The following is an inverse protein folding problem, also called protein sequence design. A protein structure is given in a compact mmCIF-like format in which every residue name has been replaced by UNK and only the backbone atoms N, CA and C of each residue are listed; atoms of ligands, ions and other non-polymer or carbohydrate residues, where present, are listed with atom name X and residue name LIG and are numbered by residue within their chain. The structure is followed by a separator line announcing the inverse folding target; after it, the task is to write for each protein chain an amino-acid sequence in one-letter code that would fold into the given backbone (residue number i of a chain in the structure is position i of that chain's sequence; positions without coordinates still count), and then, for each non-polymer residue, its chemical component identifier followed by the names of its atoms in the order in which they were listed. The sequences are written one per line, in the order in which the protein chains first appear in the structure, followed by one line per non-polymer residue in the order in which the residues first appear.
data_IF_947431473026
#
_entry.id   IF_947431473026
#
_cell.length_a   1.000
_cell.length_b   1.000
_cell.length_c   1.000
_cell.angle_alpha   90.00
_cell.angle_beta   90.00
_cell.angle_gamma   90.00
#
_symmetry.space_group_name_H-M   'P 1'
#
loop_
_entity.id
_entity.type
_entity.pdbx_description
1 polymer ?
#
# COMPACT_ATOMS: atom_id res chain seq x y z
N UNK A 1 -5.94 12.09 7.76
CA UNK A 1 -7.01 11.81 7.64
C UNK A 1 -7.85 11.47 8.79
N UNK A 2 -9.16 11.29 8.61
CA UNK A 2 -10.45 10.90 9.29
C UNK A 2 -11.14 9.99 8.53
N UNK A 3 -11.33 8.98 9.14
CA UNK A 3 -12.17 7.37 8.97
C UNK A 3 -13.95 7.52 9.35
N UNK A 4 -14.82 7.07 8.78
CA UNK A 4 -15.99 6.65 9.11
C UNK A 4 -15.69 5.41 10.26
N UNK A 5 -16.22 5.70 11.45
CA UNK A 5 -15.99 5.25 12.52
C UNK A 5 -16.64 3.64 13.10
N UNK A 6 -17.15 3.15 12.14
CA UNK A 6 -17.56 1.52 11.64
C UNK A 6 -16.81 0.98 10.42
N UNK A 7 -15.89 1.77 10.03
CA UNK A 7 -15.75 0.89 8.80
C UNK A 7 -14.76 -0.09 8.80
N UNK A 8 -14.75 -0.98 9.97
CA UNK A 8 -13.96 -2.40 10.51
C UNK A 8 -15.54 -3.48 10.38
N UNK A 9 -16.99 -2.67 10.09
CA UNK A 9 -18.33 -3.65 10.05
C UNK A 9 -18.29 -3.38 8.67
N UNK A 10 -18.15 -2.04 8.22
CA UNK A 10 -18.37 -1.76 6.70
C UNK A 10 -17.79 -2.88 5.84
N UNK A 11 -16.42 -2.45 5.95
CA UNK A 11 -15.15 -3.02 4.93
C UNK A 11 -15.50 -4.98 5.07
N UNK A 12 -15.83 -5.82 5.90
CA UNK A 12 -16.64 -6.67 5.77
C UNK A 12 -17.67 -6.97 5.09
N UNK A 13 -18.71 -6.37 4.80
CA UNK A 13 -19.64 -6.65 4.05
C UNK A 13 -19.56 -6.41 2.54
N UNK A 14 -19.60 -7.31 1.79
CA UNK A 14 -19.34 -6.78 0.47
C UNK A 14 -20.37 -5.69 -0.33
N UNK A 15 -19.94 -4.70 -1.20
CA UNK A 15 -20.44 -3.49 -1.74
C UNK A 15 -21.33 -2.60 -0.97
N UNK A 16 -20.19 -2.86 0.25
CA UNK A 16 -20.92 -1.21 1.18
C UNK A 16 -20.00 -0.52 1.29
N UNK A 17 -20.37 0.63 1.38
CA UNK A 17 -19.75 1.78 1.23
C UNK A 17 -19.33 2.71 2.41
N UNK A 18 -18.34 3.46 2.34
CA UNK A 18 -17.74 4.24 4.04
C UNK A 18 -17.22 5.68 3.36
N UNK A 19 -17.46 6.37 4.22
CA UNK A 19 -16.46 7.64 3.83
C UNK A 19 -15.02 7.75 4.49
N UNK A 20 -13.99 8.38 3.42
CA UNK A 20 -13.09 8.87 4.19
C UNK A 20 -12.90 10.24 3.82
N UNK A 21 -12.34 11.00 4.94
CA UNK A 21 -12.04 12.66 4.49
C UNK A 21 -10.31 13.12 5.13
N UNK A 22 -9.44 13.84 4.26
CA UNK A 22 -8.11 14.27 4.36
C UNK A 22 -8.36 15.92 4.71
N UNK A 23 -8.23 16.25 5.86
CA UNK A 23 -8.63 17.59 5.94
C UNK A 23 -6.84 18.40 5.93
N UNK A 24 -6.86 18.96 4.94
CA UNK A 24 -5.32 19.70 4.80
C UNK A 24 -5.26 20.81 5.41
N UNK A 25 -4.23 21.22 6.07
CA UNK A 25 -3.88 22.62 6.99
C UNK A 25 -3.87 23.61 6.61
N UNK A 26 -4.02 23.72 4.62
CA UNK A 26 -3.89 24.77 4.06
C UNK A 26 -5.21 25.39 2.88
N UNK A 27 -5.88 24.26 2.88
CA UNK A 27 -6.91 23.90 1.88
C UNK A 27 -8.32 23.41 2.25
N UNK A 28 -9.26 23.22 0.95
CA UNK A 28 -10.38 22.28 1.48
C UNK A 28 -10.36 21.11 1.73
N UNK A 29 -11.03 20.42 2.75
CA UNK A 29 -11.09 18.76 2.96
C UNK A 29 -11.43 18.03 1.62
N UNK A 30 -10.16 16.90 1.94
CA UNK A 30 -10.96 16.09 0.74
C UNK A 30 -11.68 15.07 0.93
N UNK A 31 -12.84 14.70 0.14
CA UNK A 31 -13.75 13.88 0.75
C UNK A 31 -13.78 12.74 -0.32
N UNK A 32 -13.89 11.20 -0.27
CA UNK A 32 -14.17 10.12 -0.46
C UNK A 32 -14.84 8.94 -0.36
N UNK A 33 -15.10 8.17 -1.41
CA UNK A 33 -16.29 7.04 -0.61
C UNK A 33 -15.13 5.65 -1.21
N UNK A 34 -15.58 4.62 -0.11
CA UNK A 34 -14.39 3.66 -0.77
C UNK A 34 -15.68 2.57 -0.36
N UNK A 35 -15.38 1.28 -1.30
CA UNK A 35 -16.19 0.08 -1.21
C UNK A 35 -15.49 -1.00 -0.44
N UNK A 36 -15.99 -1.70 0.16
CA UNK A 36 -15.59 -2.92 0.53
C UNK A 36 -15.55 -4.26 -0.70
N UNK A 37 -14.76 -4.88 -0.66
CA UNK A 37 -14.72 -5.64 -2.13
C UNK A 37 -15.79 -6.45 -2.84
N UNK A 38 -15.88 -6.07 -4.08
CA UNK A 38 -16.47 -7.00 -5.18
C UNK A 38 -15.13 -7.16 -5.72
N UNK A 39 -14.61 -8.60 -6.00
CA UNK A 39 -13.29 -8.96 -6.44
C UNK A 39 -13.06 -8.18 -7.65
N UNK A 40 -11.99 -7.52 -7.69
CA UNK A 40 -11.58 -7.46 -8.81
C UNK A 40 -11.45 -6.27 -10.17
N UNK A 41 -13.05 -5.48 -9.45
CA UNK A 41 -14.00 -4.76 -10.72
C UNK A 41 -13.40 -3.64 -10.60
N UNK A 42 -12.87 -2.64 -11.63
CA UNK A 42 -12.81 -1.61 -11.20
C UNK A 42 -14.37 -0.87 -11.88
N UNK A 43 -15.13 -0.62 -10.66
CA UNK A 43 -16.55 -0.45 -10.76
C UNK A 43 -16.70 1.18 -10.96
N UNK A 44 -16.69 1.58 -12.17
CA UNK A 44 -16.62 2.77 -12.45
C UNK A 44 -18.61 3.52 -12.28
N UNK A 45 -18.46 4.52 -10.94
CA UNK A 45 -19.67 5.41 -11.43
C UNK A 45 -19.79 5.94 -10.04
N UNK A 46 -19.86 7.37 -9.29
CA UNK A 46 -20.20 8.24 -10.79
C UNK A 46 -19.74 9.60 -10.40
N UNK A 47 -20.16 10.11 -11.78
CA UNK A 47 -19.15 11.77 -11.61
C UNK A 47 -19.81 12.98 -10.45
N UNK A 48 -18.91 13.09 -9.43
CA UNK A 48 -17.91 14.72 -9.54
C UNK A 48 -16.85 14.50 -8.84
N UNK A 49 -15.93 14.51 -8.92
CA UNK A 49 -14.09 15.21 -9.26
C UNK A 49 -13.49 13.78 -8.52
N UNK A 50 -13.16 12.78 -9.46
CA UNK A 50 -11.92 12.36 -9.51
C UNK A 50 -11.61 11.32 -8.05
N UNK A 51 -11.37 9.76 -8.60
CA UNK A 51 -11.02 9.01 -7.10
C UNK A 51 -9.87 9.54 -6.21
N UNK A 52 -10.37 9.87 -5.25
CA UNK A 52 -9.22 11.23 -4.82
C UNK A 52 -8.47 9.97 -3.19
N UNK A 53 -8.92 8.96 -3.36
CA UNK A 53 -8.45 7.97 -2.63
C UNK A 53 -8.16 6.54 -3.33
N UNK A 54 -7.48 5.51 -2.78
CA UNK A 54 -7.69 4.07 -3.80
C UNK A 54 -7.55 3.31 -2.19
N UNK A 55 -8.51 2.06 -2.09
CA UNK A 55 -7.61 1.12 -0.88
C UNK A 55 -6.55 0.36 -1.98
N UNK A 56 -5.38 -0.17 -1.23
CA UNK A 56 -4.02 -0.58 -1.48
C UNK A 56 -3.64 -1.94 -0.96
N UNK A 57 -4.00 -2.13 -0.01
CA UNK A 57 -4.72 -3.53 0.83
C UNK A 57 -5.65 -3.52 1.85
N UNK A 58 -6.12 -4.55 2.51
CA UNK A 58 -6.88 -4.95 3.57
C UNK A 58 -6.95 -5.90 3.67
N UNK A 59 -6.89 -5.86 5.44
CA UNK A 59 -6.99 -7.46 6.38
C UNK A 59 -7.76 -7.14 7.58
N UNK A 60 -8.25 -7.91 8.15
CA UNK A 60 -9.00 -8.03 9.33
C UNK A 60 -8.58 -6.59 10.89
N UNK A 61 -7.40 -6.39 10.54
CA UNK A 61 -6.86 -5.93 11.46
C UNK A 61 -6.38 -4.13 10.86
N UNK A 62 -6.29 -4.21 9.35
CA UNK A 62 -5.55 -3.02 8.89
C UNK A 62 -6.02 -2.57 7.35
N UNK A 63 -6.31 -1.22 7.24
CA UNK A 63 -6.27 -0.78 6.11
C UNK A 63 -5.42 -0.16 5.73
N UNK A 64 -5.54 0.09 4.46
CA UNK A 64 -3.94 0.81 3.22
C UNK A 64 -4.98 1.49 2.58
N UNK A 65 -4.32 2.86 2.66
CA UNK A 65 -5.16 3.75 1.99
C UNK A 65 -4.05 4.55 1.27
N UNK A 66 -4.11 5.33 0.14
CA UNK A 66 -3.18 5.70 -0.63
C UNK A 66 -4.12 7.21 -1.16
N UNK A 67 -3.84 8.62 -0.58
CA UNK A 67 -4.44 9.74 -0.99
C UNK A 67 -3.97 10.21 -2.63
N UNK A 68 -4.71 10.18 -3.55
CA UNK A 68 -4.00 10.35 -4.66
C UNK A 68 -3.53 12.05 -4.95
N UNK A 69 -4.46 12.66 -4.11
CA UNK A 69 -4.11 14.24 -4.08
C UNK A 69 -2.78 14.82 -3.43
N UNK A 70 -2.54 14.15 -2.13
CA UNK A 70 -1.63 14.49 -1.47
C UNK A 70 -0.18 13.73 -1.61
N UNK A 71 -0.42 12.52 -2.04
CA UNK A 71 0.56 11.15 -2.51
C UNK A 71 0.73 10.66 -0.91
N UNK A 72 -0.29 10.71 -0.24
CA UNK A 72 -0.09 10.49 1.37
C UNK A 72 -0.25 9.15 1.82
N UNK A 73 0.33 8.34 2.27
CA UNK A 73 -0.04 6.77 2.71
C UNK A 73 -0.59 7.01 4.03
N UNK A 74 -1.99 6.44 4.20
CA UNK A 74 -2.56 6.23 5.75
C UNK A 74 -2.69 4.81 6.28
N UNK A 75 -2.14 4.27 7.03
CA UNK A 75 -2.47 3.29 7.48
C UNK A 75 -3.18 3.19 8.50
N UNK A 76 -4.48 2.36 8.44
CA UNK A 76 -5.38 2.42 9.32
C UNK A 76 -5.28 1.39 10.20
N UNK A 77 -5.27 1.09 11.19
CA UNK A 77 -5.29 0.28 12.47
C UNK A 77 -6.38 0.04 13.04
N UNK A 78 -6.77 -1.26 13.27
CA UNK A 78 -8.11 -1.32 14.27
C UNK A 78 -7.82 -1.25 15.73
N UNK A 79 -8.68 -0.95 16.54
CA UNK A 79 -10.17 -0.17 16.30
C UNK A 79 -9.84 1.23 16.48
N UNK A 80 -8.77 1.84 16.36
CA UNK A 80 -8.38 3.56 16.97
C UNK A 80 -7.53 4.20 16.16
N UNK A 81 -6.40 3.54 15.65
CA UNK A 81 -5.06 3.98 15.43
C UNK A 81 -4.96 4.11 14.27
N UNK A 82 -4.68 5.30 13.89
CA UNK A 82 -3.96 5.88 13.09
C UNK A 82 -2.66 6.34 12.50
N UNK A 83 -1.95 5.49 11.54
CA UNK A 83 -0.87 5.65 11.22
C UNK A 83 -0.64 6.50 10.14
N UNK A 84 0.46 7.36 9.93
CA UNK A 84 0.27 8.36 8.76
C UNK A 84 1.74 7.80 8.27
N UNK A 85 1.98 7.55 7.04
CA UNK A 85 3.76 7.14 6.68
C UNK A 85 4.12 8.69 5.64
N UNK A 86 4.78 9.44 6.73
CA UNK A 86 5.01 10.82 6.46
C UNK A 86 6.67 10.94 5.57
N UNK A 87 7.46 10.06 5.99
CA UNK A 87 9.18 10.03 5.62
C UNK A 87 8.76 9.48 4.28
N UNK A 88 8.42 9.42 3.60
CA UNK A 88 8.41 9.08 2.24
C UNK A 88 8.33 10.29 0.94
N UNK A 89 8.95 11.34 1.25
CA UNK A 89 8.59 12.09 -0.07
C UNK A 89 9.00 11.53 -1.48
N UNK A 90 8.97 10.15 -1.97
CA UNK A 90 9.27 9.90 -3.09
C UNK A 90 7.60 9.16 -3.67
N UNK A 91 7.12 9.18 -4.73
CA UNK A 91 6.00 8.22 -5.21
C UNK A 91 5.88 7.08 -4.96
N UNK A 92 4.65 6.35 -4.27
CA UNK A 92 4.80 5.24 -4.23
C UNK A 92 3.92 4.49 -5.11
N UNK A 93 4.77 3.33 -5.46
CA UNK A 93 4.00 2.65 -6.85
C UNK A 93 3.36 1.24 -6.67
N UNK A 94 3.72 0.45 -5.24
CA UNK A 94 3.08 -0.74 -5.17
C UNK A 94 3.78 -0.56 -3.29
N UNK A 95 2.42 -1.40 -2.54
CA UNK A 95 2.75 -1.76 -1.77
C UNK A 95 1.42 -2.72 -0.91
N UNK A 96 1.66 -3.35 0.37
CA UNK A 96 1.20 -4.76 0.57
C UNK A 96 1.20 -4.66 2.45
N UNK A 97 0.74 -5.94 2.88
CA UNK A 97 0.33 -5.76 4.17
C UNK A 97 0.84 -7.50 4.12
N UNK A 98 2.01 -7.65 5.99
CA UNK A 98 2.18 -9.13 5.59
C UNK A 98 1.02 -9.44 6.09
N UNK A 99 0.57 -11.31 6.34
CA UNK A 99 -0.07 -12.12 6.35
C UNK A 99 -0.41 -11.81 8.09
N UNK A 100 0.52 -11.77 8.63
CA UNK A 100 0.50 -11.71 10.02
C UNK A 100 -0.22 -10.20 10.51
N UNK A 101 -0.04 -9.32 9.63
CA UNK A 101 -0.21 -7.52 9.81
C UNK A 101 0.32 -6.91 10.59
N UNK A 102 1.66 -7.83 10.99
CA UNK A 102 2.67 -6.91 11.54
C UNK A 102 3.70 -6.22 10.98
N UNK A 103 3.42 -6.18 9.48
CA UNK A 103 4.77 -5.21 8.62
C UNK A 103 3.87 -4.92 7.36
N UNK A 104 4.46 -4.04 7.34
CA UNK A 104 4.25 -3.24 5.89
C UNK A 104 5.09 -3.12 5.18
N UNK A 105 4.90 -3.13 3.27
CA UNK A 105 6.13 -3.16 2.38
C UNK A 105 5.62 -2.23 1.34
N UNK A 106 6.20 -1.39 1.11
CA UNK A 106 5.92 -0.23 -0.17
C UNK A 106 7.11 -0.29 -1.16
N UNK A 107 6.85 0.11 -2.30
CA UNK A 107 7.86 0.09 -3.51
C UNK A 107 7.77 2.12 -4.19
N UNK A 108 8.90 2.38 -4.51
CA UNK A 108 8.77 3.92 -5.16
C UNK A 108 9.75 4.15 -6.15
N UNK A 109 9.72 4.87 -7.12
CA UNK A 109 10.91 5.22 -7.78
C UNK A 109 12.17 5.52 -7.47
N UNK A 110 13.05 4.92 -8.05
CA UNK A 110 14.71 4.26 -7.97
C UNK A 110 14.94 3.21 -6.89
N UNK A 111 14.38 2.46 -7.27
CA UNK A 111 14.54 0.92 -7.07
C UNK A 111 14.79 0.61 -5.25
N UNK A 112 14.26 0.98 -4.48
CA UNK A 112 14.17 1.39 -2.98
C UNK A 112 13.06 0.62 -2.65
N UNK A 113 12.57 -0.13 -1.67
CA UNK A 113 11.36 -1.36 -0.91
C UNK A 113 11.62 -0.65 0.19
N UNK A 114 11.11 -0.17 1.32
CA UNK A 114 10.67 -0.32 2.60
C UNK A 114 10.00 -0.78 3.06
N UNK A 115 9.87 -1.47 4.66
CA UNK A 115 9.32 -1.98 5.36
C UNK A 115 9.25 -1.69 6.34
N UNK A 116 7.86 -1.47 7.07
CA UNK A 116 7.71 -0.46 7.77
C UNK A 116 7.11 -1.99 9.11
N UNK A 117 7.02 -1.44 10.37
CA UNK A 117 6.18 -2.04 11.52
C UNK A 117 4.91 -1.48 11.36
N UNK A 118 3.65 -1.81 11.08
CA UNK A 118 2.42 -1.65 10.95
C UNK A 118 2.18 -0.98 12.89
N UNK A 119 2.46 -1.75 13.67
CA UNK A 119 2.00 -1.03 14.92
C UNK A 119 2.55 0.55 15.60
N UNK A 120 3.73 1.08 14.59
CA UNK A 120 4.25 2.10 15.50
C UNK A 120 4.75 2.87 14.40
N UNK A 121 4.49 2.76 12.77
CA UNK A 121 4.97 3.30 11.94
C UNK A 121 6.75 2.98 11.21
N UNK A 122 7.12 2.54 12.59
CA UNK A 122 8.56 2.95 11.96
C UNK A 122 8.56 2.26 11.06
N UNK A 123 9.75 2.79 10.09
CA UNK A 123 10.37 1.85 9.27
C UNK A 123 11.60 1.04 10.03
N UNK A 124 11.79 -0.09 9.62
CA UNK A 124 12.33 -1.54 9.78
C UNK A 124 13.78 -1.41 8.92
N UNK A 125 13.51 -1.34 7.97
CA UNK A 125 14.08 -1.73 6.97
C UNK A 125 14.25 -1.01 5.17
N UNK A 126 15.05 -0.85 4.53
CA UNK A 126 15.24 -0.64 3.31
C UNK A 126 15.54 -1.96 2.62
N UNK A 127 15.73 -2.46 1.65
CA UNK A 127 15.82 -3.15 0.57
C UNK A 127 16.16 -2.17 -0.76
N UNK A 128 18.01 -2.40 -0.71
CA UNK A 128 18.31 -1.84 -2.10
C UNK A 128 18.94 -2.83 -2.98
N UNK A 129 18.71 -2.34 -4.17
CA UNK A 129 19.29 -3.45 -5.18
C UNK A 129 18.64 -3.96 -6.47
N UNK A 130 17.57 -3.16 -6.88
CA UNK A 130 17.15 -2.82 -8.13
C UNK A 130 17.24 -1.23 -9.32
N UNK A 131 17.64 -1.62 -10.06
CA UNK A 131 17.63 0.06 -10.67
C UNK A 131 16.58 0.21 -11.53
N UNK A 132 16.27 0.91 -11.25
CA UNK A 132 14.92 1.84 -11.68
C UNK A 132 13.82 1.22 -10.55
N UNK A 133 12.60 1.93 -10.98
CA UNK A 133 11.67 1.84 -10.47
C UNK A 133 11.04 0.83 -9.90
N UNK A 134 10.49 0.32 -9.46
CA UNK A 134 10.04 -0.90 -8.61
C UNK A 134 8.41 -0.84 -8.30
N UNK A 135 7.54 -1.18 -9.34
CA UNK A 135 6.21 -1.07 -9.99
C UNK A 135 5.39 -2.20 -9.39
N UNK A 136 5.75 -3.45 -8.58
CA UNK A 136 5.11 -4.14 -7.58
C UNK A 136 6.29 -4.51 -6.63
N UNK A 137 5.52 -4.31 -5.46
CA UNK A 137 5.66 -5.09 -4.28
C UNK A 137 4.69 -6.29 -3.72
N UNK A 138 5.34 -7.14 -3.11
CA UNK A 138 4.19 -8.09 -2.36
C UNK A 138 4.93 -8.73 -1.42
N UNK A 139 4.22 -9.34 -0.63
CA UNK A 139 3.98 -10.29 0.38
C UNK A 139 4.01 -11.53 -0.17
N UNK A 140 4.92 -12.62 0.01
CA UNK A 140 4.64 -14.05 -0.05
C UNK A 140 3.53 -14.23 0.99
N UNK A 141 2.67 -15.54 0.88
CA UNK A 141 1.65 -16.03 1.98
C UNK A 141 2.47 -16.24 3.55
N UNK A 142 3.54 -16.69 3.28
CA UNK A 142 4.07 -17.64 4.30
C UNK A 142 4.58 -16.07 5.42
N UNK A 143 5.03 -14.47 5.01
CA UNK A 143 5.14 -13.78 5.49
C UNK A 143 6.49 -13.45 5.74
N UNK A 144 7.19 -14.59 5.08
CA UNK A 144 8.92 -14.38 5.09
C UNK A 144 9.70 -13.76 4.03
N UNK A 145 8.90 -13.85 3.23
CA UNK A 145 10.01 -12.98 2.26
C UNK A 145 8.53 -11.57 1.32
N UNK A 146 9.57 -11.13 0.73
CA UNK A 146 8.33 -10.28 -0.19
C UNK A 146 9.48 -10.34 -1.99
N UNK A 147 7.93 -10.59 -2.45
CA UNK A 147 8.82 -10.59 -3.92
C UNK A 147 8.79 -9.21 -4.48
N UNK A 148 9.47 -8.48 -5.38
CA UNK A 148 9.26 -7.20 -5.92
C UNK A 148 9.29 -7.58 -7.50
N UNK A 149 9.00 -6.82 -8.53
CA UNK A 149 9.04 -6.22 -9.59
C UNK A 149 9.53 -5.05 -10.15
N UNK A 150 10.39 -4.74 -11.04
CA UNK A 150 11.08 -3.58 -11.13
C UNK A 150 11.08 -3.23 -12.95
N UNK A 151 11.59 -2.19 -13.25
CA UNK A 151 11.65 -1.52 -14.60
C UNK A 151 13.44 -2.09 -15.26
N UNK A 152 14.03 -2.40 -14.55
CA UNK A 152 14.96 -3.68 -14.41
C UNK A 152 15.05 -4.59 -14.90
N UNK A 153 13.67 -4.95 -15.29
CA UNK A 153 13.34 -6.34 -15.85
C UNK A 153 13.83 -7.52 -14.80
N UNK A 154 13.95 -7.54 -13.89
CA UNK A 154 14.28 -8.27 -12.78
C UNK A 154 13.23 -8.64 -11.94
N UNK A 155 12.83 -10.10 -11.27
CA UNK A 155 11.84 -9.87 -9.79
C UNK A 155 13.36 -10.05 -8.69
N UNK A 156 12.64 -9.91 -8.17
CA UNK A 156 13.82 -9.99 -6.50
C UNK A 156 13.34 -11.09 -5.44
N UNK A 157 13.58 -11.74 -4.89
CA UNK A 157 13.05 -12.50 -3.69
C UNK A 157 13.49 -11.96 -2.10
N UNK A 158 13.26 -11.24 -1.48
CA UNK A 158 13.90 -10.67 -0.35
C UNK A 158 13.61 -11.42 0.94
N UNK A 159 14.68 -11.55 1.76
CA UNK A 159 14.17 -12.55 2.94
C UNK A 159 13.73 -11.21 3.91
N UNK A 160 12.50 -11.16 5.07
CA UNK A 160 12.18 -10.51 5.78
C UNK A 160 13.24 -9.93 6.91
N UNK A 161 13.87 -11.64 7.29
CA UNK A 161 14.79 -11.68 8.63
C UNK A 161 15.86 -10.95 8.49
N UNK A 162 16.72 -11.15 7.20
CA UNK A 162 17.77 -10.15 7.22
C UNK A 162 17.92 -9.31 5.99
N UNK A 163 16.80 -8.48 5.26
CA UNK A 163 16.86 -8.04 4.58
C UNK A 163 17.87 -8.38 3.37
N UNK A 164 18.08 -9.64 2.84
CA UNK A 164 18.84 -10.06 1.64
C UNK A 164 18.18 -10.55 0.57
N UNK A 165 18.93 -9.89 -0.54
CA UNK A 165 17.87 -10.32 -2.19
C UNK A 165 18.38 -11.88 -1.91
N UNK A 166 17.51 -13.18 -1.85
CA UNK A 166 18.19 -14.69 -1.79
C UNK A 166 17.34 -14.85 -3.54
N UNK A 167 17.42 -14.58 -4.25
CA UNK A 167 16.99 -14.21 -5.74
C UNK A 167 16.96 -13.67 -6.76
N UNK A 168 17.68 -13.14 -7.85
CA UNK A 168 17.24 -12.68 -8.31
C UNK A 168 16.71 -13.25 -9.88
N UNK A 169 15.37 -13.17 -10.07
CA UNK A 169 15.18 -13.78 -11.37
C UNK A 169 14.84 -12.91 -12.96
N UNK A 170 15.76 -13.52 -13.99
CA UNK A 170 15.96 -12.56 -15.18
C UNK A 170 15.24 -13.81 -16.22
N UNK A 171 15.08 -13.34 -17.17
CA UNK A 171 15.11 -13.24 -18.76
C UNK A 171 13.59 -12.31 -19.01
N UNK A 172 12.84 -11.69 -18.57
CA UNK A 172 11.86 -10.71 -18.84
C UNK A 172 12.72 -9.36 -19.44
N UNK A 173 12.43 -9.56 -20.96
CA UNK A 173 12.22 -8.08 -21.49
C UNK A 173 11.47 -6.64 -21.35
N UNK A 174 10.72 -6.74 -20.58
CA UNK A 174 9.96 -5.75 -20.19
C UNK A 174 9.32 -5.38 -18.99
N UNK A 175 9.15 -4.52 -18.06
CA UNK A 175 9.27 -3.90 -16.93
C UNK A 175 7.63 -4.97 -16.20
N UNK A 176 8.35 -5.61 -15.07
CA UNK A 176 7.46 -6.05 -14.27
C UNK A 176 6.59 -5.37 -13.30
N UNK A 177 4.80 -5.98 -13.82
CA UNK A 177 4.09 -5.57 -13.14
C UNK A 177 2.94 -6.66 -12.60
N UNK A 178 2.64 -6.77 -11.25
CA UNK A 178 1.85 -7.79 -10.68
C UNK A 178 0.76 -6.93 -9.66
N UNK A 179 -0.78 -7.25 -10.14
CA UNK A 179 -1.36 -6.84 -9.15
C UNK A 179 -2.08 -7.40 -7.68
#
# INVERSE_FOLDING_TARGET
MTFQKDWEEVIQKPNEKFWIQEKRADGPTIFGSLCSPLSDVHETAPTDEQQKFIIKNWNKYSLLVQCLVTDTVTQFIAPNKTIKLTEYNKPLLSMDVSPSGELGVCSSVNGEIWIWETDTGTNRRVLEGHVGDVDSCRFFPSGLVVLSGASDYRVKIWSIKDGSCARTLTGHTRGIVYY
#
